data_IF_285988361400
#
_entry.id   IF_285988361400
#
_cell.length_a   1.000
_cell.length_b   1.000
_cell.length_c   1.000
_cell.angle_alpha   90.00
_cell.angle_beta   90.00
_cell.angle_gamma   90.00
#
_symmetry.space_group_name_H-M   'P 1'
#
loop_
_entity.id
_entity.type
_entity.pdbx_description
1 polymer ?
#
# COMPACT_ATOMS: atom_id res chain seq x y z
N UNK A 1 21.56 7.14 -11.21
CA UNK A 1 20.74 6.08 -11.85
C UNK A 1 20.33 5.27 -10.99
N UNK A 2 19.36 5.16 -10.15
CA UNK A 2 18.65 4.01 -9.59
C UNK A 2 18.22 2.90 -10.88
N UNK A 3 18.95 2.19 -11.22
CA UNK A 3 18.66 0.90 -12.13
C UNK A 3 17.65 -0.15 -11.33
N UNK A 4 16.27 0.37 -12.22
CA UNK A 4 15.04 -0.42 -11.83
C UNK A 4 14.97 -2.00 -12.02
N UNK A 5 15.72 -2.78 -10.69
CA UNK A 5 16.02 -4.11 -10.45
C UNK A 5 14.66 -4.48 -9.45
N UNK A 6 13.47 -4.18 -10.79
CA UNK A 6 12.31 -3.90 -9.56
C UNK A 6 11.19 -5.32 -10.22
N UNK A 7 11.05 -4.49 -11.48
CA UNK A 7 9.74 -4.80 -12.47
C UNK A 7 9.99 -6.26 -12.43
N UNK A 8 11.31 -7.51 -13.00
CA UNK A 8 10.97 -9.01 -13.01
C UNK A 8 10.98 -10.00 -11.72
N UNK A 9 10.83 -9.56 -10.76
CA UNK A 9 10.61 -9.90 -9.21
C UNK A 9 8.93 -9.46 -8.98
N UNK A 10 8.34 -8.76 -9.18
CA UNK A 10 6.79 -8.38 -9.29
C UNK A 10 5.81 -9.83 -9.39
N UNK A 11 6.51 -10.57 -10.48
CA UNK A 11 6.31 -11.84 -11.04
C UNK A 11 6.37 -13.17 -10.05
N UNK A 12 7.18 -12.47 -9.01
CA UNK A 12 7.47 -13.61 -8.06
C UNK A 12 6.73 -13.68 -6.31
N UNK A 13 6.42 -12.15 -6.40
CA UNK A 13 5.85 -11.76 -5.23
C UNK A 13 3.99 -12.00 -5.02
N UNK A 14 4.19 -13.50 -5.37
CA UNK A 14 2.45 -13.84 -5.36
C UNK A 14 1.94 -14.11 -4.00
N UNK A 15 2.99 -13.76 -2.84
CA UNK A 15 2.70 -14.16 -1.47
C UNK A 15 3.71 -14.97 -1.00
N UNK A 16 3.56 -15.56 0.40
CA UNK A 16 5.04 -16.99 0.62
C UNK A 16 4.89 -17.64 -0.55
N UNK A 17 5.85 -17.90 -0.72
CA UNK A 17 6.40 -18.75 -1.92
C UNK A 17 5.95 -20.48 -1.04
N UNK A 18 4.77 -21.19 -1.23
CA UNK A 18 4.09 -21.52 -0.17
C UNK A 18 5.16 -23.16 -0.54
N UNK A 19 5.64 -23.31 -1.50
CA UNK A 19 6.37 -24.70 -1.68
C UNK A 19 7.83 -24.43 -0.91
N UNK A 20 8.52 -23.23 -0.85
CA UNK A 20 9.75 -23.19 -0.01
C UNK A 20 9.13 -23.32 1.20
N UNK A 21 8.26 -22.48 1.71
CA UNK A 21 7.49 -22.14 3.34
C UNK A 21 7.33 -24.20 3.86
N UNK A 22 7.06 -24.81 2.81
CA UNK A 22 6.18 -26.24 3.27
C UNK A 22 8.06 -26.97 3.33
N UNK A 23 8.45 -26.70 2.33
CA UNK A 23 10.29 -27.20 2.42
C UNK A 23 11.15 -26.99 3.91
N UNK A 24 10.69 -25.59 4.12
CA UNK A 24 11.11 -25.39 5.01
C UNK A 24 11.10 -25.91 6.43
N UNK A 25 9.63 -25.73 6.46
CA UNK A 25 8.39 -26.17 7.94
C UNK A 25 9.13 -27.88 7.72
N UNK A 26 9.51 -28.39 6.93
CA UNK A 26 9.90 -30.27 6.94
C UNK A 26 11.08 -30.15 7.43
N UNK A 27 11.86 -29.45 6.84
CA UNK A 27 13.63 -29.48 7.53
C UNK A 27 13.48 -29.22 8.58
N UNK A 28 12.84 -27.68 9.06
CA UNK A 28 12.79 -27.45 10.73
C UNK A 28 12.63 -28.87 11.65
N UNK A 29 10.97 -29.50 10.84
CA UNK A 29 10.74 -30.65 11.96
C UNK A 29 11.72 -31.71 12.12
N UNK A 30 12.73 -31.98 10.95
CA UNK A 30 13.63 -32.76 10.91
C UNK A 30 14.49 -32.35 11.82
N UNK A 31 15.02 -31.15 11.88
CA UNK A 31 15.86 -30.75 13.01
C UNK A 31 15.53 -31.05 14.62
N UNK A 32 14.37 -30.09 14.74
CA UNK A 32 13.75 -30.30 16.18
C UNK A 32 13.48 -31.84 16.73
N UNK A 33 13.39 -32.78 15.91
CA UNK A 33 13.05 -34.31 16.28
C UNK A 33 14.51 -34.64 17.52
N UNK A 34 15.64 -34.04 16.85
CA UNK A 34 16.82 -34.21 17.71
C UNK A 34 17.41 -33.95 19.45
N UNK A 35 16.60 -32.45 19.40
CA UNK A 35 16.51 -31.18 20.24
C UNK A 35 15.62 -31.48 21.21
N UNK A 36 15.11 -32.68 21.36
CA UNK A 36 13.98 -32.42 22.66
C UNK A 36 14.70 -32.23 24.33
N UNK A 37 14.30 -30.94 24.46
CA UNK A 37 15.00 -30.27 25.44
C UNK A 37 14.43 -29.14 26.19
N UNK A 38 14.07 -28.29 25.26
CA UNK A 38 13.30 -26.55 25.06
C UNK A 38 11.92 -26.60 24.69
N UNK A 39 11.25 -26.97 24.84
CA UNK A 39 9.71 -26.86 23.89
C UNK A 39 8.84 -25.53 24.42
N UNK A 40 9.95 -24.02 24.61
CA UNK A 40 9.16 -22.94 24.17
C UNK A 40 9.28 -22.24 22.95
N UNK A 41 8.02 -22.15 22.73
CA UNK A 41 8.04 -21.46 21.29
C UNK A 41 8.97 -20.16 21.41
N UNK A 42 10.04 -20.32 20.80
CA UNK A 42 10.67 -18.92 20.80
C UNK A 42 10.13 -17.78 21.06
N UNK A 43 9.60 -17.16 21.62
CA UNK A 43 8.60 -15.67 21.53
C UNK A 43 9.78 -14.61 21.36
N UNK A 44 10.46 -14.69 19.85
CA UNK A 44 10.53 -13.46 19.45
C UNK A 44 8.94 -13.17 19.24
N UNK A 45 8.96 -12.30 19.32
CA UNK A 45 7.59 -11.03 19.24
C UNK A 45 8.55 -10.67 17.91
N UNK A 46 7.98 -11.09 16.84
CA UNK A 46 8.14 -9.99 15.92
C UNK A 46 8.05 -8.80 15.93
N UNK A 47 8.89 -7.99 16.10
CA UNK A 47 8.91 -6.58 15.91
C UNK A 47 8.31 -6.11 14.02
N UNK A 48 6.97 -6.04 13.84
CA UNK A 48 6.43 -5.58 12.98
C UNK A 48 6.91 -4.51 12.71
N UNK A 49 7.68 -3.43 13.23
CA UNK A 49 7.83 -2.20 12.86
C UNK A 49 8.74 -2.32 11.94
N UNK A 50 9.12 -2.99 11.62
CA UNK A 50 10.28 -2.52 10.05
C UNK A 50 10.44 -3.73 9.41
N UNK A 51 8.88 -4.00 9.53
CA UNK A 51 7.81 -4.84 8.65
C UNK A 51 7.64 -3.94 7.05
N UNK A 52 7.68 -4.82 5.98
CA UNK A 52 7.03 -3.54 4.89
C UNK A 52 5.97 -3.25 4.86
N UNK A 53 4.99 -3.67 5.65
CA UNK A 53 3.87 -3.11 5.65
C UNK A 53 3.70 -1.51 6.67
N UNK A 54 4.43 -2.07 7.25
CA UNK A 54 4.41 -0.66 8.36
C UNK A 54 5.11 0.30 7.80
N UNK A 55 6.33 -0.10 6.97
CA UNK A 55 7.06 1.03 6.89
C UNK A 55 6.25 1.91 5.70
N UNK A 56 5.64 0.97 4.29
CA UNK A 56 4.64 1.58 3.81
C UNK A 56 3.83 2.35 4.23
N UNK A 57 2.68 1.86 5.51
CA UNK A 57 2.01 2.81 6.25
C UNK A 57 2.76 4.13 6.72
N UNK A 58 4.14 4.11 7.20
CA UNK A 58 4.15 5.50 7.51
C UNK A 58 5.17 6.29 7.05
N UNK A 59 5.15 5.62 5.67
CA UNK A 59 5.86 6.61 4.58
C UNK A 59 4.64 7.70 4.04
N UNK A 60 5.27 8.55 4.24
CA UNK A 60 4.61 10.28 3.84
C UNK A 60 4.52 10.33 2.60
N UNK A 61 5.36 9.88 1.70
CA UNK A 61 5.67 9.92 0.33
C UNK A 61 4.30 9.40 -0.85
N UNK A 62 3.92 9.59 -1.29
CA UNK A 62 2.69 9.03 -2.23
C UNK A 62 2.83 7.79 -2.74
N UNK A 63 2.54 6.62 -2.72
CA UNK A 63 2.93 5.18 -3.20
C UNK A 63 1.80 4.91 -4.30
N UNK A 64 1.83 4.62 -5.73
CA UNK A 64 1.18 4.50 -6.46
C UNK A 64 1.54 2.70 -7.03
N UNK A 65 0.67 2.16 -7.28
CA UNK A 65 0.39 0.81 -7.32
C UNK A 65 0.48 0.19 -8.26
N UNK A 66 1.07 -0.15 -9.51
CA UNK A 66 0.69 -0.71 -10.57
C UNK A 66 0.49 -2.10 -10.77
N UNK A 67 -0.72 -2.71 -11.19
CA UNK A 67 -0.96 -4.35 -10.84
C UNK A 67 -1.25 -4.67 -11.76
N UNK A 68 -0.06 -5.31 -11.96
CA UNK A 68 0.38 -6.11 -13.91
C UNK A 68 -0.53 -7.44 -13.69
N UNK A 69 -0.95 -8.06 -12.68
CA UNK A 69 -1.16 -9.60 -12.51
C UNK A 69 -1.49 -10.02 -11.53
N UNK A 70 -1.64 -11.36 -10.94
CA UNK A 70 -2.29 -11.51 -10.03
C UNK A 70 -1.96 -11.24 -8.23
N UNK A 71 -2.34 -10.70 -7.52
CA UNK A 71 -1.77 -10.34 -5.99
C UNK A 71 -2.88 -10.83 -5.36
N UNK A 72 -2.20 -12.14 -4.82
CA UNK A 72 -3.16 -12.95 -3.93
C UNK A 72 -2.81 -12.86 -2.12
N UNK A 73 -3.29 -12.69 -1.29
CA UNK A 73 -3.22 -12.92 0.18
C UNK A 73 -2.25 -11.94 0.53
N UNK A 74 -1.06 -11.95 0.89
CA UNK A 74 -0.13 -10.98 1.27
C UNK A 74 0.16 -10.34 0.10
N UNK A 75 0.07 -10.24 -0.92
CA UNK A 75 0.36 -9.99 -2.29
C UNK A 75 -0.39 -8.60 -2.41
N UNK A 76 -2.21 -9.48 -2.27
CA UNK A 76 -3.46 -8.37 -2.50
C UNK A 76 -3.08 -7.17 -1.67
N UNK A 77 -2.74 -7.54 0.40
CA UNK A 77 -2.51 -6.65 1.31
C UNK A 77 -1.55 -5.97 0.67
N UNK A 78 -0.80 -5.95 0.47
CA UNK A 78 0.21 -4.95 -0.17
C UNK A 78 0.23 -3.95 -1.48
N UNK A 79 -1.03 -4.31 -2.23
CA UNK A 79 -1.67 -3.22 -3.08
C UNK A 79 -2.56 -2.47 -2.04
N UNK A 80 -3.30 -2.93 -1.21
CA UNK A 80 -4.07 -2.52 -0.09
C UNK A 80 -3.55 -1.02 0.48
N UNK A 81 -2.41 -0.97 1.18
CA UNK A 81 -1.55 -0.47 1.49
C UNK A 81 -1.00 0.65 0.09
N UNK A 82 -1.07 1.13 -0.41
CA UNK A 82 -0.78 1.76 -1.48
C UNK A 82 -1.62 2.88 -1.36
N UNK A 83 -1.08 3.75 -1.98
CA UNK A 83 -2.51 5.63 -2.00
C UNK A 83 -3.23 5.24 -3.11
N UNK A 84 -3.02 4.51 -4.22
CA UNK A 84 -3.37 4.65 -5.61
C UNK A 84 -2.90 3.49 -6.32
N UNK A 85 -4.05 2.46 -6.69
CA UNK A 85 -4.04 1.27 -7.89
C UNK A 85 -4.12 1.86 -8.79
N UNK A 86 -3.76 1.58 -9.71
CA UNK A 86 -3.91 1.32 -11.31
C UNK A 86 -3.89 0.24 -11.73
N UNK A 87 -4.64 -0.67 -12.04
CA UNK A 87 -4.81 -2.27 -12.48
C UNK A 87 -4.46 -2.01 -14.22
N UNK A 88 -4.10 -3.62 -14.33
CA UNK A 88 -4.07 -4.49 -15.82
C UNK A 88 -5.65 -5.15 -16.26
N UNK A 89 -5.81 -4.70 -17.27
CA UNK A 89 -7.39 -5.48 -17.84
C UNK A 89 -7.24 -7.15 -17.32
N UNK A 90 -5.76 -7.78 -17.19
CA UNK A 90 -5.73 -9.32 -17.08
C UNK A 90 -5.89 -9.60 -15.71
N UNK A 91 -5.01 -8.42 -14.62
CA UNK A 91 -4.56 -8.79 -13.52
C UNK A 91 -6.40 -8.94 -12.82
N UNK A 92 -4.94 -9.74 -11.31
CA UNK A 92 -6.52 -10.51 -10.40
C UNK A 92 -6.22 -9.74 -8.96
N UNK A 93 -7.15 -9.39 -8.20
CA UNK A 93 -7.01 -9.25 -6.56
C UNK A 93 -7.67 -10.65 -5.96
N UNK A 94 -7.12 -11.40 -5.38
CA UNK A 94 -7.48 -12.76 -4.22
C UNK A 94 -7.26 -12.88 -3.11
N UNK A 95 -8.56 -12.40 -2.28
CA UNK A 95 -8.42 -12.70 -0.21
C UNK A 95 -8.52 -14.17 -0.09
N UNK A 96 -6.89 -14.72 -0.38
CA UNK A 96 -7.77 -16.50 -0.43
C UNK A 96 -6.97 -16.86 0.67
N UNK A 97 -6.90 -16.22 1.71
CA UNK A 97 -5.87 -16.41 2.93
C UNK A 97 -6.71 -17.58 3.27
N UNK A 98 -7.95 -17.25 3.82
CA UNK A 98 -8.86 -18.31 4.77
C UNK A 98 -8.47 -19.67 4.28
N UNK A 99 -8.72 -20.31 2.92
CA UNK A 99 -8.00 -21.38 1.88
C UNK A 99 -7.31 -21.93 2.86
N UNK A 100 -6.30 -21.11 3.14
CA UNK A 100 -4.83 -21.89 3.95
C UNK A 100 -5.12 -21.90 5.34
N UNK A 101 -6.08 -21.26 5.87
CA UNK A 101 -6.51 -21.26 7.95
C UNK A 101 -5.11 -19.98 7.51
N UNK A 102 -4.88 -19.16 7.45
CA UNK A 102 -4.66 -18.01 7.84
C UNK A 102 -5.51 -16.76 7.76
N UNK A 103 -5.11 -15.44 8.33
CA UNK A 103 -5.70 -14.29 8.35
C UNK A 103 -5.02 -13.34 7.31
N UNK A 104 -5.17 -12.50 7.25
CA UNK A 104 -4.70 -11.49 6.03
C UNK A 104 -3.71 -10.61 7.08
N UNK A 105 -2.93 -10.93 7.38
CA UNK A 105 -1.53 -10.45 8.95
C UNK A 105 -1.26 -9.38 8.02
N UNK A 106 -1.15 -8.80 7.11
CA UNK A 106 -0.63 -7.74 6.59
C UNK A 106 -1.43 -6.21 6.38
N UNK A 107 -2.09 -6.47 7.42
CA UNK A 107 -3.34 -5.33 7.78
C UNK A 107 -4.52 -5.18 6.32
N UNK A 108 -4.55 -6.48 5.99
CA UNK A 108 -5.55 -6.37 5.06
C UNK A 108 -7.08 -6.26 5.66
N UNK A 109 -7.39 -6.90 7.15
CA UNK A 109 -8.48 -7.08 7.97
C UNK A 109 -8.82 -5.47 8.41
N UNK A 110 -7.97 -4.85 8.33
CA UNK A 110 -8.29 -3.04 9.02
C UNK A 110 -8.36 -2.45 7.79
N UNK A 111 -7.70 -2.56 6.25
CA UNK A 111 -7.75 -1.77 5.46
C UNK A 111 -9.01 -2.06 4.17
N UNK A 112 -9.15 -3.62 4.02
CA UNK A 112 -10.26 -4.14 3.38
C UNK A 112 -11.54 -3.28 3.18
N UNK A 113 -12.32 -3.51 4.62
CA UNK A 113 -13.60 -2.86 5.47
C UNK A 113 -13.26 -1.41 5.10
N UNK A 114 -12.27 -0.80 5.28
CA UNK A 114 -12.47 0.77 4.78
C UNK A 114 -12.29 1.22 3.32
N UNK A 115 -12.19 0.66 2.56
CA UNK A 115 -11.88 0.71 1.25
C UNK A 115 -13.45 0.79 0.35
N UNK A 116 -13.97 -1.03 0.74
CA UNK A 116 -15.54 -1.27 0.23
C UNK A 116 -16.38 -1.35 1.01
N UNK A 117 -16.50 -0.92 2.39
CA UNK A 117 -17.17 -1.24 3.54
C UNK A 117 -17.53 -2.96 3.87
N UNK A 118 -18.11 -3.02 5.02
CA UNK A 118 -17.54 -4.27 5.91
C UNK A 118 -18.05 -5.27 4.78
N UNK A 119 -19.58 -5.24 4.87
CA UNK A 119 -20.31 -6.52 3.64
C UNK A 119 -19.18 -6.98 2.86
N UNK A 120 -19.26 -6.15 1.80
CA UNK A 120 -17.64 -6.76 0.49
C UNK A 120 -16.93 -7.09 1.11
N UNK A 121 -15.98 -6.74 2.32
CA UNK A 121 -14.55 -7.07 3.00
C UNK A 121 -15.08 -8.74 3.28
N UNK A 122 -15.98 -8.66 3.99
CA UNK A 122 -16.40 -10.15 4.78
C UNK A 122 -16.73 -10.94 3.22
N UNK A 123 -17.55 -10.65 2.11
CA UNK A 123 -18.09 -11.55 1.11
C UNK A 123 -16.50 -11.84 0.74
N UNK A 124 -15.53 -11.07 0.34
CA UNK A 124 -13.80 -11.49 -0.14
C UNK A 124 -13.31 -12.39 0.92
N UNK A 125 -13.27 -11.89 1.75
CA UNK A 125 -12.61 -12.70 2.81
C UNK A 125 -13.18 -14.51 3.08
N UNK A 126 -14.56 -14.53 3.69
CA UNK A 126 -15.14 -15.71 4.02
C UNK A 126 -15.27 -16.46 2.74
N UNK A 127 -15.96 -15.84 1.54
CA UNK A 127 -15.83 -16.95 0.55
C UNK A 127 -14.53 -16.82 -0.12
N UNK A 128 -13.16 -16.53 0.29
CA UNK A 128 -11.92 -16.41 -0.17
C UNK A 128 -11.68 -16.15 -1.75
N UNK A 129 -12.62 -15.24 -2.19
CA UNK A 129 -12.93 -14.74 -3.49
C UNK A 129 -11.47 -14.01 -4.03
N UNK A 130 -11.36 -14.47 -5.63
CA UNK A 130 -10.56 -13.59 -6.33
C UNK A 130 -11.40 -12.61 -7.45
N UNK A 131 -11.69 -11.54 -7.50
CA UNK A 131 -12.11 -10.59 -8.45
C UNK A 131 -10.95 -10.13 -10.00
N UNK A 132 -11.59 -10.22 -10.61
CA UNK A 132 -11.03 -9.09 -11.93
C UNK A 132 -10.83 -8.49 -11.66
N UNK A 133 -10.69 -7.04 -12.75
CA UNK A 133 -10.40 -6.30 -13.00
C UNK A 133 -11.62 -5.24 -13.37
N UNK A 134 -12.39 -5.73 -13.81
CA UNK A 134 -13.72 -4.61 -13.76
C UNK A 134 -14.46 -5.11 -12.57
N UNK A 135 -14.63 -5.94 -11.73
CA UNK A 135 -15.23 -6.37 -10.31
C UNK A 135 -14.40 -5.30 -9.60
N UNK A 136 -12.79 -4.90 -9.54
CA UNK A 136 -12.39 -4.40 -8.42
C UNK A 136 -12.31 -3.23 -8.55
N UNK A 137 -12.52 -2.39 -10.14
CA UNK A 137 -13.03 -1.15 -10.45
C UNK A 137 -14.49 -0.26 -9.32
N UNK A 138 -15.32 -1.39 -9.59
CA UNK A 138 -16.56 -1.22 -9.10
C UNK A 138 -17.03 -1.54 -7.90
N UNK A 139 -15.67 -2.05 -7.36
CA UNK A 139 -15.79 -2.41 -5.71
C UNK A 139 -14.82 -0.99 -4.93
N UNK A 140 -14.64 -0.33 -5.91
CA UNK A 140 -13.24 0.75 -5.37
C UNK A 140 -12.05 0.67 -4.72
N UNK A 141 -11.85 -1.04 -4.52
CA UNK A 141 -10.03 -1.77 -5.03
C UNK A 141 -9.44 -0.95 -5.40
N UNK A 142 -9.60 -0.70 -7.04
CA UNK A 142 -8.85 0.42 -7.97
C UNK A 142 -9.03 1.49 -8.19
N UNK A 143 -8.21 1.95 -8.79
CA UNK A 143 -8.56 3.98 -8.80
C UNK A 143 -8.89 3.71 -10.74
N UNK A 144 -8.40 2.95 -11.15
CA UNK A 144 -8.32 2.76 -12.60
C UNK A 144 -7.91 1.66 -13.24
N UNK A 145 -8.53 1.02 -14.10
CA UNK A 145 -8.42 -0.16 -15.27
C UNK A 145 -8.10 0.15 -16.67
N UNK A 146 -6.65 -0.32 -17.02
CA UNK A 146 -6.05 0.21 -18.60
C UNK A 146 -5.77 -1.40 -18.68
N UNK A 147 -5.34 -1.07 -20.70
CA UNK A 147 -4.71 -2.43 -20.85
C UNK A 147 -3.20 -2.36 -20.28
N UNK A 148 -2.90 -3.66 -20.70
CA UNK A 148 -1.54 -4.22 -20.11
C UNK A 148 -0.39 -3.30 -20.47
N UNK A 149 -0.27 -2.87 -21.55
CA UNK A 149 0.74 -1.72 -22.18
C UNK A 149 0.64 -0.20 -22.10
N UNK A 150 -0.56 -0.37 -21.10
CA UNK A 150 -0.54 1.34 -20.66
C UNK A 150 -0.85 1.53 -19.39
N UNK A 151 -0.22 0.41 -18.66
CA UNK A 151 -0.48 -0.02 -17.04
C UNK A 151 0.93 1.18 -16.45
N UNK A 152 2.23 0.75 -16.66
CA UNK A 152 3.23 1.73 -16.45
C UNK A 152 2.85 3.12 -17.08
N UNK A 153 3.30 3.22 -18.62
CA UNK A 153 2.61 4.91 -19.01
C UNK A 153 1.76 5.60 -17.78
N UNK A 154 0.85 4.84 -17.77
CA UNK A 154 -0.56 5.46 -16.62
C UNK A 154 -0.26 6.09 -15.20
N UNK A 155 0.71 4.90 -14.92
CA UNK A 155 1.12 4.71 -13.38
C UNK A 155 2.04 6.15 -13.45
N UNK A 156 2.92 5.96 -14.38
CA UNK A 156 4.38 7.51 -14.43
C UNK A 156 3.64 8.30 -14.76
N UNK A 157 2.71 9.16 -15.65
CA UNK A 157 1.65 10.26 -15.78
C UNK A 157 1.26 10.17 -14.02
N UNK A 158 0.14 9.35 -13.79
CA UNK A 158 -0.07 9.85 -12.43
C UNK A 158 0.77 10.64 -11.10
N UNK A 159 1.92 9.76 -11.51
CA UNK A 159 3.34 10.12 -10.46
C UNK A 159 3.79 11.26 -10.70
N UNK A 160 3.79 11.81 -12.02
CA UNK A 160 4.75 13.53 -12.30
C UNK A 160 3.30 13.89 -12.04
N UNK A 161 2.01 13.99 -12.29
CA UNK A 161 1.04 15.54 -11.93
C UNK A 161 1.66 15.34 -10.44
N UNK A 162 1.23 14.37 -9.78
CA UNK A 162 1.39 14.71 -8.11
C UNK A 162 2.97 15.23 -7.84
N UNK A 163 4.07 14.65 -8.62
CA UNK A 163 5.41 15.40 -8.61
C UNK A 163 5.62 16.73 -8.28
N UNK A 164 4.57 17.14 -9.48
CA UNK A 164 4.38 18.56 -10.04
C UNK A 164 4.12 19.37 -9.29
N UNK A 165 2.97 19.06 -7.43
CA UNK A 165 2.70 19.83 -7.09
C UNK A 165 3.70 19.90 -5.81
N UNK A 166 3.32 20.49 -4.26
CA UNK A 166 4.42 21.22 -3.88
C UNK A 166 4.61 19.50 -2.91
N UNK A 167 5.71 19.28 -2.32
CA UNK A 167 5.74 18.08 -2.06
C UNK A 167 5.55 17.81 -0.79
N UNK A 168 5.64 19.26 0.05
CA UNK A 168 5.42 19.09 1.98
C UNK A 168 3.73 19.21 2.05
N UNK A 169 3.45 19.60 1.34
CA UNK A 169 1.61 19.71 0.91
C UNK A 169 1.51 18.13 0.58
N UNK A 170 1.96 17.78 0.02
CA UNK A 170 1.27 16.52 -0.45
C UNK A 170 1.52 15.20 0.25
N UNK A 171 2.91 15.17 0.98
CA UNK A 171 3.18 14.58 1.97
C UNK A 171 2.53 14.58 3.41
N UNK A 172 2.35 16.20 3.66
CA UNK A 172 1.55 16.31 4.62
C UNK A 172 -0.05 15.48 4.74
N UNK A 173 -0.99 16.19 3.40
CA UNK A 173 -2.04 15.47 3.46
C UNK A 173 -2.20 14.08 3.46
N UNK A 174 -1.12 13.35 2.95
CA UNK A 174 -0.98 11.83 3.10
C UNK A 174 -1.14 11.52 4.78
N UNK A 175 -0.83 12.24 5.61
CA UNK A 175 -0.16 12.46 6.90
C UNK A 175 -1.76 12.46 7.58
N UNK A 176 -2.26 13.70 7.42
CA UNK A 176 -3.29 14.19 8.16
C UNK A 176 -4.22 13.16 7.58
N UNK A 177 -4.74 12.71 6.37
CA UNK A 177 -5.53 11.65 5.81
C UNK A 177 -5.51 10.10 6.88
N UNK A 178 -4.01 9.82 7.15
CA UNK A 178 -4.05 8.76 7.69
C UNK A 178 -4.35 8.84 9.29
N UNK A 179 -4.08 10.12 9.90
CA UNK A 179 -4.83 10.35 11.18
C UNK A 179 -5.51 10.46 11.31
N UNK A 180 -6.68 11.23 10.65
CA UNK A 180 -8.08 11.46 10.14
C UNK A 180 -8.59 10.13 10.44
N UNK A 181 -8.39 8.76 9.82
CA UNK A 181 -9.11 7.51 9.91
C UNK A 181 -9.26 7.01 11.66
N UNK A 182 -8.12 7.59 12.40
CA UNK A 182 -8.53 7.19 13.94
C UNK A 182 -9.11 8.50 15.15
N UNK A 183 -8.64 9.60 14.42
CA UNK A 183 -9.28 10.62 15.44
C UNK A 183 -10.22 11.42 15.19
N UNK A 184 -11.04 12.44 15.95
CA UNK A 184 -12.44 13.02 16.21
C UNK A 184 -11.97 14.35 14.88
N UNK A 185 -13.09 14.27 14.38
CA UNK A 185 -12.91 15.51 13.63
C UNK A 185 -12.67 16.38 14.29
N UNK A 186 -12.96 17.51 15.45
CA UNK A 186 -12.13 18.59 15.83
C UNK A 186 -10.54 18.34 16.25
N UNK A 187 -10.34 16.79 16.29
CA UNK A 187 -8.67 16.50 16.92
C UNK A 187 -8.39 16.59 15.50
N UNK A 188 -8.46 16.20 14.20
CA UNK A 188 -8.40 16.55 13.18
C UNK A 188 -7.88 17.74 12.56
N UNK A 189 -9.04 18.76 12.84
CA UNK A 189 -8.98 20.17 12.76
C UNK A 189 -7.87 21.11 13.30
N UNK A 190 -7.36 20.79 15.07
CA UNK A 190 -6.59 21.32 15.50
C UNK A 190 -5.23 20.70 14.85
N UNK A 191 -4.61 19.41 14.47
CA UNK A 191 -3.68 19.19 14.02
C UNK A 191 -3.33 19.48 12.41
N UNK A 192 -4.53 19.86 11.92
CA UNK A 192 -4.26 20.44 10.33
C UNK A 192 -4.22 21.96 10.77
N UNK A 193 -4.39 22.54 11.58
CA UNK A 193 -3.89 23.76 11.77
C UNK A 193 -2.42 24.27 12.12
N UNK A 194 -2.11 23.42 13.31
CA UNK A 194 -0.56 23.08 13.46
C UNK A 194 0.44 22.92 11.97
N UNK A 195 -0.04 21.81 11.43
CA UNK A 195 0.55 21.84 10.07
C UNK A 195 0.44 22.63 8.87
N UNK A 196 -0.48 22.95 9.00
CA UNK A 196 -0.53 24.23 7.61
C UNK A 196 -0.17 25.66 8.27
N UNK A 197 0.18 25.88 9.72
CA UNK A 197 1.34 27.08 9.66
C UNK A 197 2.47 26.91 9.20
N UNK A 198 2.83 25.49 9.36
CA UNK A 198 4.56 25.12 8.71
C UNK A 198 4.21 25.25 7.11
N UNK A 199 3.58 25.09 6.72
CA UNK A 199 3.36 25.42 5.13
C UNK A 199 3.19 26.80 4.20
N UNK A 200 2.62 27.08 5.30
CA UNK A 200 2.65 28.95 5.32
C UNK A 200 4.05 29.73 5.70
N UNK A 201 4.70 29.15 5.83
CA UNK A 201 6.42 29.66 6.17
C UNK A 201 7.46 29.20 5.32
N UNK A 202 6.69 28.02 4.29
CA UNK A 202 7.32 27.99 3.52
C UNK A 202 8.03 28.10 2.04
N UNK A 203 9.42 28.13 1.77
CA UNK A 203 10.00 28.96 0.44
C UNK A 203 8.66 28.04 -0.68
N UNK A 204 8.36 27.07 -0.58
CA UNK A 204 7.13 26.59 -1.98
C UNK A 204 5.92 26.86 -1.41
N UNK A 205 5.26 27.47 -0.67
CA UNK A 205 3.86 28.67 -1.01
C UNK A 205 4.31 29.96 -0.85
N UNK A 206 5.56 30.52 -0.50
CA UNK A 206 5.80 31.94 -1.66
C UNK A 206 6.26 31.75 -3.14
N UNK A 207 6.87 30.57 -3.33
CA UNK A 207 6.41 30.15 -4.80
C UNK A 207 4.92 29.64 -5.90
N UNK A 208 4.43 28.72 -4.97
CA UNK A 208 3.26 28.75 -5.36
C UNK A 208 2.29 29.90 -5.91
N UNK A 209 2.40 30.96 -4.27
CA UNK A 209 1.67 31.85 -5.00
C UNK A 209 2.52 33.34 -6.00
N UNK A 210 3.67 33.71 -6.00
CA UNK A 210 4.19 33.83 -7.37
C UNK A 210 3.80 33.04 -8.34
N UNK A 211 4.25 31.86 -8.90
CA UNK A 211 3.53 31.23 -10.27
C UNK A 211 2.39 31.77 -10.54
N UNK A 212 1.33 31.03 -9.69
CA UNK A 212 -0.26 31.60 -9.97
C UNK A 212 -0.52 32.96 -10.08
N UNK A 213 0.42 33.97 -9.41
CA UNK A 213 0.27 35.70 -9.63
C UNK A 213 0.86 35.57 -11.51
N UNK A 214 1.93 34.96 -11.58
CA UNK A 214 2.55 35.06 -13.06
C UNK A 214 1.70 34.53 -14.01
N UNK A 215 1.01 33.40 -13.96
CA UNK A 215 0.68 32.61 -14.69
C UNK A 215 1.86 31.59 -15.14
N UNK A 216 2.56 31.14 -14.13
CA UNK A 216 3.59 29.93 -14.80
C UNK A 216 3.60 28.79 -13.85
N UNK A 217 4.28 27.99 -14.37
CA UNK A 217 4.64 26.42 -13.73
C UNK A 217 5.52 26.92 -12.58
N UNK A 218 4.95 26.05 -11.36
CA UNK A 218 5.61 26.54 -10.22
C UNK A 218 6.96 25.73 -9.99
N UNK A 219 8.05 25.75 -9.15
CA UNK A 219 9.27 25.44 -8.97
C UNK A 219 9.56 24.70 -7.48
N UNK A 220 8.77 23.85 -7.21
CA UNK A 220 8.76 23.74 -5.64
C UNK A 220 10.12 22.81 -5.75
N UNK A 221 10.50 22.87 -4.36
CA UNK A 221 12.04 22.39 -3.68
C UNK A 221 11.98 21.23 -2.38
N UNK A 222 10.62 21.83 -1.93
CA UNK A 222 10.16 21.10 -1.06
C UNK A 222 10.89 21.79 0.55
N UNK A 223 11.19 23.12 0.58
CA UNK A 223 11.49 23.68 1.62
C UNK A 223 10.68 24.89 2.30
#
# INVERSE_FOLDING_TARGET
TARSRGLGDVYKRQGLDLVDTNERRQQDNSTDAAKAGDNRPSRRLFDLRDAPINVMWHCDTPIICAINGAAAGYGMDMTLLCDIRIMSENAKLAAVTAKRNVVPESGGTWLLPRLVGWAKAAELYYRARTVDAAESLSLGLVNEVVAAEALLPTAMSWAHEIADNAPMAVQTTKRMMRMGLEESYDTAVDHLMVHLNGLFQSEDFAEGLSAFLEKRKPNFTGR
#
